data_IF_079712344049
#
_entry.id   IF_079712344049
#
_cell.length_a   1.000
_cell.length_b   1.000
_cell.length_c   1.000
_cell.angle_alpha   90.00
_cell.angle_beta   90.00
_cell.angle_gamma   90.00
#
_symmetry.space_group_name_H-M   'P 1'
#
loop_
_entity.id
_entity.type
_entity.pdbx_description
1 polymer ?
#
# COMPACT_ATOMS: atom_id res chain seq x y z
N UNK A 1 -32.04 -3.65 29.34
CA UNK A 1 -31.56 -4.20 28.34
C UNK A 1 -30.82 -3.52 27.39
N UNK A 2 -30.01 -2.98 27.29
CA UNK A 2 -28.95 -2.37 26.71
C UNK A 2 -29.04 -2.93 25.14
N UNK A 3 -29.51 -1.74 24.25
CA UNK A 3 -29.96 -2.37 23.05
C UNK A 3 -28.06 -2.33 22.16
N UNK A 4 -27.55 -3.32 21.82
CA UNK A 4 -26.18 -3.70 21.02
C UNK A 4 -26.68 -2.73 19.81
N UNK A 5 -26.11 -1.37 19.73
CA UNK A 5 -26.15 -0.97 18.52
C UNK A 5 -25.23 -1.68 17.29
N UNK A 6 -26.25 -2.03 16.36
CA UNK A 6 -25.37 -2.60 15.11
C UNK A 6 -23.70 -2.39 14.85
N UNK A 7 -22.69 -3.45 15.58
CA UNK A 7 -21.26 -3.29 15.06
C UNK A 7 -21.14 -1.85 13.50
N UNK A 8 -20.96 -0.53 13.93
CA UNK A 8 -20.44 0.24 13.47
C UNK A 8 -18.74 -0.94 12.68
N UNK A 9 -19.31 -1.18 11.29
CA UNK A 9 -18.03 -1.73 10.51
C UNK A 9 -16.93 -1.57 11.02
N UNK A 10 -15.89 -2.41 11.69
CA UNK A 10 -14.38 -1.89 12.19
C UNK A 10 -14.01 -1.64 10.85
N UNK A 11 -13.84 -0.03 10.24
CA UNK A 11 -12.63 0.40 9.71
C UNK A 11 -11.84 0.24 9.18
N UNK A 12 -11.20 0.75 9.85
CA UNK A 12 -9.87 -0.12 10.42
C UNK A 12 -9.18 -1.83 9.62
N UNK A 13 -10.24 -2.55 9.90
CA UNK A 13 -9.97 -3.96 9.93
C UNK A 13 -9.87 -4.11 9.03
N UNK A 14 -10.97 -3.86 8.39
CA UNK A 14 -12.05 -3.71 6.79
C UNK A 14 -11.33 -2.90 6.03
N UNK A 15 -10.22 -1.84 6.10
CA UNK A 15 -9.00 -1.59 5.30
C UNK A 15 -7.66 -2.31 4.97
N UNK A 16 -7.53 -3.00 6.03
CA UNK A 16 -6.62 -3.67 6.21
C UNK A 16 -7.11 -4.82 5.67
N UNK A 17 -7.80 -5.47 5.56
CA UNK A 17 -8.47 -6.88 4.78
C UNK A 17 -8.54 -6.79 3.35
N UNK A 18 -9.32 -5.63 2.99
CA UNK A 18 -9.29 -4.93 1.45
C UNK A 18 -7.72 -4.65 0.81
N UNK A 19 -6.90 -4.25 1.81
CA UNK A 19 -5.59 -3.75 1.09
C UNK A 19 -4.72 -5.15 0.67
N UNK A 20 -4.95 -6.25 1.78
CA UNK A 20 -4.43 -7.68 1.59
C UNK A 20 -4.89 -8.30 0.37
N UNK A 21 -6.54 -8.56 0.58
CA UNK A 21 -7.12 -9.18 -0.59
C UNK A 21 -6.87 -8.27 -2.03
N UNK A 22 -6.74 -6.99 -2.14
CA UNK A 22 -6.61 -6.27 -3.62
C UNK A 22 -4.86 -6.51 -3.53
N UNK A 23 -4.14 -6.69 -2.83
CA UNK A 23 -2.59 -6.89 -3.83
C UNK A 23 -2.57 -8.65 -3.88
N UNK A 24 -3.42 -9.08 -3.63
CA UNK A 24 -3.25 -10.72 -4.10
C UNK A 24 -3.90 -10.83 -5.22
N UNK A 25 -5.32 -10.35 -5.37
CA UNK A 25 -6.01 -10.57 -6.28
C UNK A 25 -5.84 -9.94 -7.75
N UNK A 26 -4.92 -8.61 -7.65
CA UNK A 26 -4.84 -7.86 -8.25
C UNK A 26 -2.74 -8.38 -9.30
N UNK A 27 -2.67 -9.09 -8.30
CA UNK A 27 -1.43 -9.93 -8.67
C UNK A 27 -0.36 -8.96 -8.81
N UNK A 28 -0.30 -8.01 -8.29
CA UNK A 28 0.64 -6.15 -8.13
C UNK A 28 2.10 -7.28 -8.41
N UNK A 29 2.75 -7.35 -7.52
CA UNK A 29 3.77 -7.74 -7.63
C UNK A 29 4.19 -8.85 -8.91
N UNK A 30 3.80 -10.19 -8.54
CA UNK A 30 4.04 -11.45 -9.93
C UNK A 30 3.95 -10.28 -11.65
N UNK A 31 3.01 -9.41 -11.25
CA UNK A 31 3.01 -8.69 -13.10
C UNK A 31 3.94 -7.97 -13.41
N UNK A 32 4.60 -7.17 -11.99
CA UNK A 32 5.51 -5.99 -11.98
C UNK A 32 6.53 -6.96 -12.81
N UNK A 33 7.00 -7.92 -12.13
CA UNK A 33 8.59 -8.69 -12.00
C UNK A 33 8.01 -9.74 -13.34
N UNK A 34 7.03 -10.29 -13.73
CA UNK A 34 7.17 -10.56 -15.19
C UNK A 34 6.89 -9.42 -16.31
N UNK A 35 6.62 -8.03 -16.42
CA UNK A 35 6.71 -7.08 -17.12
C UNK A 35 8.13 -6.75 -16.88
N UNK A 36 8.84 -6.73 -16.17
CA UNK A 36 9.97 -6.18 -15.87
C UNK A 36 11.52 -7.20 -16.72
N UNK A 37 11.00 -8.50 -16.53
CA UNK A 37 12.09 -9.66 -17.22
C UNK A 37 11.43 -9.67 -18.66
N UNK A 38 10.59 -9.56 -19.28
CA UNK A 38 10.72 -9.24 -20.42
C UNK A 38 10.80 -8.05 -21.38
N UNK A 39 10.73 -7.13 -20.90
CA UNK A 39 10.80 -5.58 -21.45
C UNK A 39 12.44 -5.84 -21.67
N UNK A 40 13.21 -5.93 -20.27
CA UNK A 40 14.67 -5.88 -20.25
C UNK A 40 15.65 -7.47 -20.62
N UNK A 41 14.90 -8.80 -20.70
CA UNK A 41 15.68 -9.93 -21.40
C UNK A 41 16.66 -10.81 -20.11
N UNK A 42 15.25 -10.33 -19.12
CA UNK A 42 15.76 -10.86 -17.65
C UNK A 42 15.11 -12.11 -17.08
N UNK A 43 15.23 -12.76 -17.98
CA UNK A 43 14.83 -14.32 -17.99
C UNK A 43 15.28 -15.04 -16.60
N UNK A 44 16.58 -14.48 -16.49
CA UNK A 44 17.19 -15.23 -15.94
C UNK A 44 16.52 -15.47 -13.94
N UNK A 45 15.76 -14.40 -13.80
CA UNK A 45 15.51 -13.80 -12.53
C UNK A 45 14.40 -14.70 -12.54
N UNK A 46 13.73 -15.30 -12.92
CA UNK A 46 12.68 -16.74 -12.78
C UNK A 46 13.01 -17.87 -13.03
N UNK A 47 14.14 -18.19 -13.39
CA UNK A 47 14.37 -19.17 -13.37
C UNK A 47 14.68 -20.65 -12.47
N UNK A 48 14.96 -19.87 -11.10
CA UNK A 48 15.59 -20.62 -9.60
C UNK A 48 13.91 -20.38 -8.78
N UNK A 49 13.13 -21.03 -9.13
CA UNK A 49 12.09 -21.16 -8.51
C UNK A 49 11.65 -20.83 -6.70
N UNK A 50 12.72 -21.18 -5.98
CA UNK A 50 13.02 -20.89 -4.78
C UNK A 50 13.01 -19.75 -4.36
N UNK A 51 14.26 -19.34 -5.09
CA UNK A 51 14.36 -17.57 -5.18
C UNK A 51 13.53 -16.66 -5.64
N UNK A 52 12.98 -16.86 -6.74
CA UNK A 52 12.04 -16.49 -7.59
C UNK A 52 10.78 -16.18 -6.31
N UNK A 53 10.57 -16.98 -5.54
CA UNK A 53 9.46 -17.08 -5.03
C UNK A 53 9.75 -16.10 -3.58
N UNK A 54 10.85 -16.18 -2.95
CA UNK A 54 11.65 -15.25 -2.16
C UNK A 54 11.31 -13.95 -2.47
N UNK A 55 11.99 -13.76 -3.38
CA UNK A 55 12.32 -12.14 -4.31
C UNK A 55 10.59 -11.98 -4.51
N UNK A 56 9.58 -12.63 -4.77
CA UNK A 56 8.29 -12.33 -4.66
C UNK A 56 7.72 -11.84 -3.22
N UNK A 57 8.26 -12.40 -2.43
CA UNK A 57 7.84 -12.57 -0.43
C UNK A 57 8.38 -10.90 0.12
N UNK A 58 9.79 -10.75 -0.51
CA UNK A 58 10.20 -9.71 -0.43
C UNK A 58 9.33 -8.29 -1.17
N UNK A 59 9.35 -8.38 -2.50
CA UNK A 59 8.34 -7.27 -3.25
C UNK A 59 7.00 -7.26 -2.64
N UNK A 60 6.31 -8.13 -2.26
CA UNK A 60 4.83 -8.42 -1.63
C UNK A 60 4.97 -7.80 -0.28
N UNK A 61 6.35 -7.60 0.57
CA UNK A 61 6.66 -6.60 1.74
C UNK A 61 6.40 -5.12 1.35
N UNK A 62 7.41 -5.33 0.38
CA UNK A 62 7.10 -3.80 -0.30
C UNK A 62 6.27 -3.12 -0.73
N UNK A 63 5.47 -3.66 -1.27
CA UNK A 63 4.16 -2.90 -2.18
C UNK A 63 3.35 -2.75 -0.38
N UNK A 64 3.32 -3.81 0.02
CA UNK A 64 2.46 -3.66 0.92
C UNK A 64 2.70 -2.55 2.27
N UNK A 65 4.15 -1.96 2.41
CA UNK A 65 4.24 -1.05 2.92
C UNK A 65 4.32 0.56 2.31
N UNK A 66 4.50 0.46 0.78
CA UNK A 66 3.76 1.53 0.46
C UNK A 66 2.34 1.82 -0.11
N UNK A 67 1.66 0.75 -0.01
CA UNK A 67 -0.13 0.46 -0.41
C UNK A 67 -0.47 1.29 0.97
N UNK A 68 0.10 0.78 2.10
CA UNK A 68 -0.31 0.95 3.55
C UNK A 68 -0.18 2.64 4.06
N UNK A 69 1.07 3.24 3.58
CA UNK A 69 1.36 4.48 3.80
C UNK A 69 0.32 5.61 3.01
N UNK A 70 0.15 4.76 1.70
CA UNK A 70 -0.31 6.03 0.83
C UNK A 70 -2.42 5.68 1.61
N UNK A 71 -2.60 4.67 1.53
CA UNK A 71 -4.04 4.57 2.29
C UNK A 71 -4.25 5.02 3.62
N UNK A 72 -2.82 4.81 4.42
CA UNK A 72 -3.17 5.64 5.77
C UNK A 72 -2.86 7.34 5.22
N UNK A 73 -2.16 7.92 4.78
CA UNK A 73 -2.36 9.20 4.21
C UNK A 73 -3.54 9.92 3.92
N UNK A 74 -3.99 9.25 3.05
CA UNK A 74 -5.56 9.44 2.43
C UNK A 74 -6.29 9.69 3.79
N UNK A 75 -6.73 8.03 4.36
CA UNK A 75 -7.52 8.55 5.42
C UNK A 75 -7.65 9.35 6.53
N UNK A 76 -6.45 9.32 6.85
CA UNK A 76 -6.12 10.18 8.12
C UNK A 76 -5.85 11.78 7.66
N UNK A 77 -4.72 11.58 6.99
CA UNK A 77 -4.36 12.77 6.95
C UNK A 77 -4.95 13.99 5.35
N UNK A 78 -5.85 13.30 5.08
CA UNK A 78 -6.36 14.20 3.71
C UNK A 78 -7.91 14.67 4.33
N UNK A 79 -8.09 15.85 3.15
CA UNK A 79 -9.52 16.39 4.17
C UNK A 79 -10.66 15.68 3.40
N UNK A 80 -11.14 15.01 4.04
CA UNK A 80 -12.80 14.20 3.62
C UNK A 80 -13.83 15.44 3.74
N UNK A 81 -14.28 15.28 2.58
CA UNK A 81 -16.07 16.06 1.88
C UNK A 81 -16.98 15.82 3.39
N UNK A 82 -16.73 15.88 4.92
CA UNK A 82 -17.72 15.88 5.69
C UNK A 82 -19.28 16.87 5.31
N UNK A 83 -19.68 16.30 4.41
CA UNK A 83 -21.19 17.10 4.20
C UNK A 83 -21.07 18.10 3.99
N UNK A 84 -21.84 19.24 4.18
CA UNK A 84 -21.95 20.85 4.17
C UNK A 84 -21.16 21.50 4.75
N UNK A 85 -19.94 21.12 5.45
CA UNK A 85 -18.57 21.67 6.12
C UNK A 85 -17.32 21.66 5.37
N UNK A 86 -16.50 22.50 5.26
CA UNK A 86 -15.33 22.53 4.84
C UNK A 86 -14.16 21.20 5.17
N UNK A 87 -14.17 20.69 4.17
CA UNK A 87 -13.26 19.50 4.51
C UNK A 87 -12.38 19.20 5.35
N UNK A 88 -11.78 18.72 6.29
CA UNK A 88 -11.17 18.36 7.64
C UNK A 88 -9.81 17.17 7.31
N UNK A 89 -8.94 17.04 8.13
CA UNK A 89 -8.21 15.82 8.09
C UNK A 89 -8.82 15.40 9.95
N UNK A 90 -8.15 13.89 9.69
CA UNK A 90 -8.82 13.30 10.66
C UNK A 90 -8.13 14.09 12.06
N UNK A 91 -9.17 14.18 13.16
CA UNK A 91 -8.03 14.70 14.59
C UNK A 91 -6.93 13.68 14.60
N UNK A 92 -5.83 14.19 14.87
CA UNK A 92 -4.89 13.13 15.55
C UNK A 92 -4.70 12.05 16.49
N UNK A 93 -5.97 12.55 17.57
CA UNK A 93 -6.22 11.80 18.52
C UNK A 93 -6.89 10.08 17.86
N UNK A 94 -8.12 10.59 16.70
CA UNK A 94 -8.72 9.61 16.28
C UNK A 94 -7.70 8.66 14.90
N UNK A 95 -7.04 9.42 14.92
CA UNK A 95 -6.04 9.01 13.33
C UNK A 95 -4.85 8.29 14.18
N UNK A 96 -4.38 8.41 15.12
CA UNK A 96 -3.44 7.51 16.45
C UNK A 96 -4.37 6.04 16.30
N UNK A 97 -5.55 6.33 16.80
CA UNK A 97 -6.28 5.61 17.36
C UNK A 97 -6.37 4.29 16.28
N UNK A 98 -7.08 4.78 14.98
CA UNK A 98 -7.37 4.38 13.86
C UNK A 98 -6.02 3.21 13.03
N UNK A 99 -5.05 3.90 13.06
CA UNK A 99 -3.39 3.25 13.00
C UNK A 99 -3.08 2.63 13.65
N UNK A 100 -3.53 2.36 14.91
CA UNK A 100 -3.15 1.43 16.12
C UNK A 100 -4.26 0.19 15.71
N UNK A 101 -5.27 0.23 15.60
CA UNK A 101 -6.55 -0.90 14.94
C UNK A 101 -6.12 -1.37 13.73
N UNK A 102 -5.66 -0.65 12.62
CA UNK A 102 -5.19 -1.45 11.47
C UNK A 102 -4.44 -1.84 11.43
N UNK A 103 -2.77 -1.88 12.16
CA UNK A 103 -1.79 -2.40 12.23
C UNK A 103 -2.43 -3.51 13.50
N UNK A 104 -2.83 -3.83 14.44
CA UNK A 104 -3.23 -4.54 15.26
C UNK A 104 -4.42 -5.67 14.30
N UNK A 105 -4.97 -5.10 13.35
CA UNK A 105 -5.74 -5.91 12.27
C UNK A 105 -5.08 -6.73 11.26
N UNK A 106 -4.21 -5.75 10.31
CA UNK A 106 -3.39 -6.76 9.78
C UNK A 106 -2.14 -7.68 10.16
N UNK A 107 -1.71 -7.16 11.40
CA UNK A 107 -1.09 -8.20 12.04
C UNK A 107 -1.72 -9.68 12.15
N UNK A 108 -2.89 -9.74 12.47
CA UNK A 108 -3.79 -10.80 12.72
C UNK A 108 -4.58 -11.44 11.26
N UNK A 109 -3.99 -10.67 10.53
CA UNK A 109 -4.77 -11.48 9.21
C UNK A 109 -3.55 -11.94 8.60
N UNK A 110 -2.25 -11.68 8.83
CA UNK A 110 -1.23 -11.88 8.25
C UNK A 110 -0.69 -12.93 8.84
N UNK A 111 -1.22 -13.45 10.23
CA UNK A 111 -0.43 -14.45 11.17
C UNK A 111 0.66 -14.11 11.60
N UNK A 112 1.03 -13.14 11.70
CA UNK A 112 2.33 -12.11 12.03
C UNK A 112 2.54 -12.54 13.39
N UNK A 113 3.56 -13.19 14.40
CA UNK A 113 4.52 -13.03 15.34
C UNK A 113 4.40 -11.07 15.95
N UNK A 114 5.00 -11.13 17.35
CA UNK A 114 4.88 -9.70 17.69
C UNK A 114 6.25 -9.51 16.97
N UNK A 115 7.30 -10.16 16.85
CA UNK A 115 8.41 -9.87 16.19
C UNK A 115 8.27 -8.90 15.27
N UNK A 116 7.59 -9.88 13.79
CA UNK A 116 6.99 -9.70 12.39
C UNK A 116 6.24 -8.11 12.45
N UNK A 117 5.26 -8.63 13.07
CA UNK A 117 4.65 -6.68 13.51
C UNK A 117 5.49 -5.39 13.77
N UNK A 118 5.91 -5.81 14.83
CA UNK A 118 7.36 -4.83 15.22
C UNK A 118 8.31 -4.26 14.07
N UNK A 119 8.76 -4.83 13.18
CA UNK A 119 9.75 -4.90 12.07
C UNK A 119 8.54 -4.24 11.03
N UNK A 120 7.59 -4.39 10.70
CA UNK A 120 6.75 -3.93 9.56
C UNK A 120 6.31 -2.62 10.11
N UNK A 121 5.75 -1.82 11.40
CA UNK A 121 5.54 -0.59 12.40
C UNK A 121 6.71 0.15 11.92
N UNK A 122 8.04 -0.57 12.43
CA UNK A 122 9.07 0.26 12.06
C UNK A 122 9.73 0.69 10.97
N UNK A 123 9.55 -0.10 9.52
CA UNK A 123 9.54 -0.04 8.27
C UNK A 123 8.72 1.15 7.53
N UNK A 124 7.19 0.95 8.14
CA UNK A 124 5.99 2.12 8.21
C UNK A 124 6.06 2.98 8.46
N UNK A 125 7.05 3.24 9.19
CA UNK A 125 7.35 4.45 10.17
C UNK A 125 8.71 4.78 8.83
N UNK A 126 9.63 4.17 8.67
CA UNK A 126 11.12 4.85 8.00
C UNK A 126 10.59 5.36 6.93
N UNK A 127 9.39 4.63 6.27
CA UNK A 127 8.72 4.71 4.58
C UNK A 127 8.12 6.56 5.12
N UNK A 128 7.60 6.42 6.20
CA UNK A 128 6.55 8.43 6.36
C UNK A 128 7.62 8.91 6.45
N UNK A 129 9.06 9.12 7.12
CA UNK A 129 9.46 9.83 7.24
C UNK A 129 10.39 10.59 5.92
N UNK A 130 10.87 8.98 5.15
CA UNK A 130 11.27 9.35 3.58
C UNK A 130 10.41 9.96 3.09
N UNK A 131 9.12 9.87 2.59
CA UNK A 131 8.21 10.43 2.14
C UNK A 131 8.12 12.16 2.34
N UNK A 132 7.68 12.30 3.73
CA UNK A 132 7.94 13.35 3.97
C UNK A 132 8.96 14.25 3.93
N UNK A 133 10.46 13.82 4.30
CA UNK A 133 11.73 14.44 3.25
C UNK A 133 11.56 14.71 2.08
N UNK A 134 11.32 13.38 1.04
CA UNK A 134 10.76 13.88 -0.38
C UNK A 134 10.14 14.77 -0.54
N UNK A 135 9.14 14.53 0.40
CA UNK A 135 7.52 15.97 -0.16
C UNK A 135 8.45 17.27 0.15
N UNK A 136 9.49 17.60 0.67
CA UNK A 136 10.04 18.57 1.42
C UNK A 136 10.86 18.67 0.22
N UNK A 137 11.38 18.53 -0.36
CA UNK A 137 12.63 18.18 -0.97
C UNK A 137 12.25 18.91 -2.73
N UNK A 138 10.98 19.30 -3.01
CA UNK A 138 10.11 19.59 -4.81
C UNK A 138 11.13 19.96 -5.48
N UNK A 139 11.99 18.82 -5.97
CA UNK A 139 12.54 18.98 -7.64
C UNK A 139 11.34 19.03 -8.89
N UNK A 140 11.14 19.56 -9.31
CA UNK A 140 10.21 18.98 -10.59
C UNK A 140 11.20 17.78 -11.30
N UNK A 141 9.93 16.70 -11.10
CA UNK A 141 11.22 15.45 -11.82
C UNK A 141 10.57 15.87 -13.16
N UNK A 142 11.38 14.94 -14.11
CA UNK A 142 11.32 14.57 -15.67
C UNK A 142 10.20 13.67 -15.86
N UNK A 143 9.61 13.39 -17.13
CA UNK A 143 8.25 12.50 -17.09
C UNK A 143 8.94 11.28 -17.24
N UNK A 144 10.48 10.94 -17.58
CA UNK A 144 11.24 9.52 -17.84
C UNK A 144 12.10 9.40 -16.79
N UNK A 145 12.44 10.45 -15.65
CA UNK A 145 13.01 10.38 -14.43
C UNK A 145 12.12 9.12 -13.37
N UNK A 146 12.69 7.81 -12.83
CA UNK A 146 12.27 7.45 -11.75
C UNK A 146 11.61 8.14 -10.35
N UNK A 147 10.45 7.81 -9.47
CA UNK A 147 9.78 8.86 -8.79
C UNK A 147 10.99 8.29 -7.59
N UNK A 148 10.91 9.22 -6.71
CA UNK A 148 11.68 9.66 -5.40
C UNK A 148 10.73 9.52 -4.40
N UNK A 149 11.24 8.03 -4.15
CA UNK A 149 9.62 7.57 -3.10
C UNK A 149 11.05 5.98 -2.42
N UNK A 150 10.64 5.86 -1.43
CA UNK A 150 11.61 4.23 -0.78
C UNK A 150 11.14 2.80 -1.52
N UNK A 151 9.42 2.92 -1.65
CA UNK A 151 9.16 1.70 -2.91
C UNK A 151 9.98 1.34 -4.37
N UNK A 152 10.08 2.40 -4.82
CA UNK A 152 11.38 2.25 -5.72
C UNK A 152 12.58 2.14 -6.01
N UNK A 153 13.22 2.71 -4.69
CA UNK A 153 14.78 2.39 -5.14
C UNK A 153 15.37 1.08 -4.26
N UNK A 154 14.11 0.91 -3.50
CA UNK A 154 13.71 -0.60 -2.42
C UNK A 154 13.93 -1.72 -3.16
N UNK A 155 12.84 -1.73 -4.26
CA UNK A 155 12.34 -2.51 -5.31
C UNK A 155 13.15 -2.65 -6.15
N UNK A 156 14.01 -1.58 -6.79
CA UNK A 156 14.95 -1.80 -7.33
C UNK A 156 16.19 -2.35 -7.21
N UNK A 157 16.57 -2.04 -6.09
CA UNK A 157 17.69 -2.61 -5.42
C UNK A 157 17.49 -4.36 -5.04
N UNK A 158 16.17 -4.78 -4.74
CA UNK A 158 15.70 -5.98 -4.64
C UNK A 158 16.20 -7.03 -6.04
N UNK A 159 15.18 -6.54 -6.70
CA UNK A 159 14.93 -6.71 -7.84
C UNK A 159 16.06 -7.09 -9.24
N UNK A 160 16.81 -6.31 -9.09
CA UNK A 160 18.04 -6.20 -9.85
C UNK A 160 19.02 -5.09 -9.70
N UNK A 161 19.93 -5.33 -9.19
CA UNK A 161 20.42 -4.13 -8.23
C UNK A 161 22.04 -3.75 -9.55
N UNK A 162 22.17 -5.18 -10.44
CA UNK A 162 22.95 -4.66 -11.72
C UNK A 162 22.57 -3.56 -12.75
N UNK A 163 20.95 -3.54 -12.59
CA UNK A 163 20.26 -3.00 -13.77
C UNK A 163 19.40 -2.09 -13.12
N UNK A 164 20.03 -0.89 -11.91
CA UNK A 164 19.47 -0.35 -11.31
C UNK A 164 18.11 1.04 -11.97
N UNK A 165 18.57 1.34 -12.69
CA UNK A 165 17.82 2.32 -13.39
C UNK A 165 16.46 1.85 -14.29
N UNK A 166 16.80 0.78 -15.10
CA UNK A 166 15.54 -0.15 -15.39
C UNK A 166 14.53 -0.33 -14.14
N UNK A 167 15.21 -0.83 -13.30
CA UNK A 167 14.46 -1.68 -12.20
C UNK A 167 13.76 -0.42 -11.34
N UNK A 168 14.08 0.97 -11.45
CA UNK A 168 13.51 2.17 -11.29
C UNK A 168 12.32 2.50 -11.60
N UNK A 169 13.00 2.59 -13.17
CA UNK A 169 11.63 2.68 -13.84
C UNK A 169 10.61 2.16 -13.82
N UNK A 170 10.80 0.60 -13.80
CA UNK A 170 9.43 -0.57 -13.53
C UNK A 170 8.91 -0.27 -12.27
N UNK A 171 9.63 -0.24 -11.22
CA UNK A 171 9.20 -0.12 -9.89
C UNK A 171 8.34 1.33 -10.06
N UNK A 172 8.83 2.19 -10.93
CA UNK A 172 7.94 3.60 -10.80
C UNK A 172 6.71 3.40 -11.36
N UNK A 173 6.39 2.62 -12.26
CA UNK A 173 5.15 2.55 -13.03
C UNK A 173 4.40 1.68 -12.45
N UNK A 174 4.68 0.65 -11.64
CA UNK A 174 4.13 -0.20 -10.65
C UNK A 174 3.47 0.85 -9.00
N UNK A 175 4.40 1.61 -8.35
CA UNK A 175 3.89 2.33 -7.73
C UNK A 175 3.02 3.77 -8.29
N UNK A 176 2.84 3.77 -9.18
CA UNK A 176 1.63 4.42 -10.16
C UNK A 176 0.03 3.72 -9.68
N UNK A 177 0.33 2.21 -9.92
CA UNK A 177 -0.88 1.62 -10.06
C UNK A 177 -1.32 1.18 -8.22
N UNK A 178 0.00 1.54 -7.59
CA UNK A 178 -0.62 0.72 -6.10
C UNK A 178 -0.88 1.83 -5.34
N UNK A 179 -0.69 3.36 -5.65
CA UNK A 179 -1.15 4.41 -5.43
C UNK A 179 -2.79 4.72 -5.27
N UNK A 180 -2.82 4.92 -7.46
CA UNK A 180 -4.37 4.06 -7.65
C UNK A 180 -5.08 3.64 -6.95
N UNK A 181 -4.60 2.31 -6.58
CA UNK A 181 -5.02 1.46 -5.70
C UNK A 181 -5.34 1.38 -4.30
N UNK A 182 -4.91 2.46 -3.84
CA UNK A 182 -4.95 2.99 -2.62
C UNK A 182 -5.95 4.08 -2.12
N UNK A 183 -6.16 4.56 -3.16
CA UNK A 183 -7.25 5.63 -3.87
C UNK A 183 -8.68 4.78 -3.40
N UNK A 184 -8.42 3.80 -4.55
CA UNK A 184 -9.64 3.09 -4.81
C UNK A 184 -10.23 2.43 -3.16
N UNK A 185 -9.35 1.79 -2.79
CA UNK A 185 -9.53 1.30 -2.02
C UNK A 185 -10.41 1.79 -0.59
N UNK A 186 -9.52 3.13 -0.31
CA UNK A 186 -10.16 4.06 0.64
C UNK A 186 -11.33 5.00 0.45
N UNK A 187 -11.76 4.78 -1.21
CA UNK A 187 -12.59 5.87 -1.47
C UNK A 187 -14.34 4.92 -1.05
N UNK A 188 -14.13 4.03 -1.04
CA UNK A 188 -15.51 3.00 -0.25
C UNK A 188 -15.65 2.95 1.16
N UNK A 189 -16.40 3.46 2.19
CA UNK A 189 -17.12 3.42 3.12
C UNK A 189 -18.04 3.71 2.77
N UNK A 190 -18.62 2.30 2.52
CA UNK A 190 -20.26 1.61 2.11
C UNK A 190 -21.32 2.09 1.41
N UNK A 191 -21.11 1.81 0.14
CA UNK A 191 -22.10 2.02 -0.87
C UNK A 191 -22.38 0.75 -0.57
N UNK A 192 -23.74 0.04 -0.03
CA UNK A 192 -24.68 -0.57 -0.27
C UNK A 192 -24.98 -1.15 -1.60
N UNK A 193 -24.73 -2.19 -2.18
CA UNK A 193 -25.19 -2.82 -2.99
C UNK A 193 -26.51 -3.38 -2.53
N UNK A 194 -27.41 -1.84 -2.60
CA UNK A 194 -29.09 -2.78 -2.67
C UNK A 194 -28.84 -3.03 -4.38
N UNK A 195 -28.61 -3.69 -4.47
CA UNK A 195 -29.19 -4.21 -6.26
C UNK A 195 -31.17 -4.66 -5.92
N UNK A 196 -31.68 -3.70 -6.11
CA UNK A 196 -33.04 -3.88 -6.42
C UNK A 196 -33.66 -4.97 -6.48
N UNK A 197 -34.24 -5.80 -5.88
CA UNK A 197 -35.25 -6.50 -6.42
C UNK A 197 -36.28 -5.72 -6.80
N UNK A 198 -36.32 -5.61 -8.38
CA UNK A 198 -37.81 -5.14 -9.03
C UNK A 198 -37.11 -5.35 -10.37
N UNK A 199 -37.88 -5.98 -11.02
CA UNK A 199 -39.18 -6.92 -10.99
C UNK A 199 -39.06 -7.97 -12.40
#
# INVERSE_FOLDING_TARGET
MAQEKPNAVDAPAELAKRITEALLRERVVPRFVDSYVVENGRHALQVHASLYRDLLALLQREALLALTVRALAIVCDEPHAAGKSKPRPMPRRDATAFRRKYLASLARQQGWTAGDALDFQRDLQIYQELLTRAAAKRRTRKPFEAADHPFVDRCAFLLDSSFMENARLAASRTLTGIEELAAQLTAFPGAETKSSRAR
#
